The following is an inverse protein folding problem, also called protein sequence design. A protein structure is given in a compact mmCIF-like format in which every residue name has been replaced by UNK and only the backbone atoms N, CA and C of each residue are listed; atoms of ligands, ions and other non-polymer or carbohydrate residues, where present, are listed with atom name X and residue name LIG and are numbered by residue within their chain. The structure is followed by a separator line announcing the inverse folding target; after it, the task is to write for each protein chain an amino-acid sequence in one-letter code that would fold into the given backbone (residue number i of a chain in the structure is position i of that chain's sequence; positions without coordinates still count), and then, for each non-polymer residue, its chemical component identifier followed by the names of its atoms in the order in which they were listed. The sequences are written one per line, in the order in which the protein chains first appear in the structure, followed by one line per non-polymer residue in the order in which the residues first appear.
data_IF_333669752889
#
_entry.id   IF_333669752889
#
_cell.length_a   1.000
_cell.length_b   1.000
_cell.length_c   1.000
_cell.angle_alpha   90.00
_cell.angle_beta   90.00
_cell.angle_gamma   90.00
#
_symmetry.space_group_name_H-M   'P 1'
#
loop_
_entity.id
_entity.type
_entity.pdbx_description
1 polymer ?
#
# COMPACT_ATOMS: atom_id res chain seq x y z
N UNK A 1 7.86 11.88 -19.05
CA UNK A 1 6.61 12.78 -19.22
C UNK A 1 6.46 13.17 -17.97
N UNK A 2 6.20 14.63 -17.17
CA UNK A 2 6.48 14.97 -15.43
C UNK A 2 4.85 14.21 -15.08
N UNK A 3 5.26 14.31 -14.10
CA UNK A 3 3.91 13.62 -13.37
C UNK A 3 2.68 14.69 -13.69
N UNK A 4 1.52 14.00 -13.73
CA UNK A 4 0.30 14.71 -13.43
C UNK A 4 0.01 15.14 -11.57
N UNK A 5 -0.26 16.40 -11.72
CA UNK A 5 -0.74 16.98 -10.48
C UNK A 5 -2.07 16.65 -10.30
N UNK A 6 -3.21 16.28 -8.91
CA UNK A 6 -4.64 16.47 -9.32
C UNK A 6 -4.71 16.50 -7.54
N UNK A 7 -5.32 17.99 -7.36
CA UNK A 7 -5.83 18.16 -5.99
C UNK A 7 -7.17 17.95 -6.20
N UNK A 8 -7.95 17.95 -4.69
CA UNK A 8 -9.25 18.26 -4.36
C UNK A 8 -9.24 18.04 -3.31
N UNK A 9 -10.56 19.35 -2.67
CA UNK A 9 -10.56 19.35 -1.67
C UNK A 9 -11.93 18.28 -0.99
N UNK A 10 -12.87 17.68 -1.99
CA UNK A 10 -13.76 16.86 -1.48
C UNK A 10 -14.44 16.15 -2.80
N UNK A 11 -15.06 15.04 -2.85
CA UNK A 11 -15.75 14.57 -3.47
C UNK A 11 -15.05 13.42 -4.35
N UNK A 12 -15.27 13.12 -5.58
CA UNK A 12 -14.76 11.94 -6.49
C UNK A 12 -13.52 12.32 -7.36
N UNK A 13 -11.93 11.43 -7.02
CA UNK A 13 -11.36 11.42 -8.18
C UNK A 13 -11.36 10.34 -8.85
N UNK A 14 -11.48 10.31 -10.13
CA UNK A 14 -11.46 9.13 -10.83
C UNK A 14 -10.08 9.34 -12.07
N UNK A 15 -9.51 8.20 -11.62
CA UNK A 15 -8.29 8.13 -13.17
C UNK A 15 -7.92 7.19 -13.99
N UNK A 16 -8.65 6.59 -15.28
CA UNK A 16 -8.37 5.91 -15.96
C UNK A 16 -7.24 5.71 -16.72
N UNK A 17 -6.42 4.84 -16.56
CA UNK A 17 -5.04 4.93 -17.70
C UNK A 17 -5.68 3.88 -19.19
N UNK A 18 -5.23 4.53 -20.15
CA UNK A 18 -5.93 4.36 -21.41
C UNK A 18 -4.74 4.07 -22.37
N UNK A 19 -4.77 3.22 -23.39
CA UNK A 19 -3.80 3.32 -24.94
C UNK A 19 -3.92 4.40 -25.46
N UNK A 20 -3.53 5.66 -25.06
CA UNK A 20 -4.07 6.69 -25.64
C UNK A 20 -2.11 7.50 -25.47
N UNK A 21 -1.89 9.13 -26.65
CA UNK A 21 -0.99 9.20 -26.68
C UNK A 21 -1.03 11.16 -25.46
N UNK A 22 -2.71 11.33 -25.44
CA UNK A 22 -2.75 12.50 -24.83
C UNK A 22 -3.67 12.26 -23.10
N UNK A 23 -3.94 13.44 -22.76
CA UNK A 23 -4.49 13.88 -21.36
C UNK A 23 -5.88 14.24 -22.08
N UNK A 24 -6.80 13.41 -21.37
CA UNK A 24 -8.28 14.34 -20.99
C UNK A 24 -8.81 14.25 -20.01
N UNK A 25 -9.39 15.85 -19.63
CA UNK A 25 -9.91 16.21 -18.58
C UNK A 25 -11.25 16.20 -18.95
N UNK A 26 -11.98 14.78 -18.11
CA UNK A 26 -13.09 14.89 -18.58
C UNK A 26 -14.29 15.73 -17.88
N UNK A 27 -13.44 15.78 -15.96
CA UNK A 27 -14.37 17.23 -15.05
C UNK A 27 -12.40 17.66 -14.33
N UNK A 28 -12.77 18.41 -13.80
CA UNK A 28 -12.11 19.61 -13.25
C UNK A 28 -11.60 20.82 -14.00
N UNK A 29 -10.49 21.76 -13.31
CA UNK A 29 -10.34 22.99 -13.97
C UNK A 29 -8.37 22.48 -14.02
N UNK A 30 -8.49 23.21 -15.65
CA UNK A 30 -6.84 23.06 -16.07
C UNK A 30 -6.23 24.08 -15.55
N UNK A 31 -4.77 23.87 -14.77
CA UNK A 31 -4.05 25.11 -14.65
C UNK A 31 -2.78 24.36 -15.09
N UNK A 32 -2.31 24.68 -16.69
CA UNK A 32 -1.12 24.44 -16.46
C UNK A 32 0.35 25.33 -15.75
N UNK A 33 0.98 24.70 -15.27
CA UNK A 33 2.16 25.24 -14.63
C UNK A 33 3.97 24.81 -14.73
N UNK A 34 4.08 25.65 -15.59
CA UNK A 34 5.46 25.40 -15.76
C UNK A 34 6.08 23.86 -16.16
N UNK A 35 4.98 23.51 -17.12
CA UNK A 35 5.54 21.93 -17.88
C UNK A 35 4.37 20.75 -16.92
N UNK A 36 3.54 21.27 -15.61
CA UNK A 36 3.28 20.07 -15.31
C UNK A 36 2.41 20.34 -15.02
N UNK A 37 0.89 19.58 -15.77
CA UNK A 37 -0.43 19.45 -15.54
C UNK A 37 -0.69 19.53 -14.43
N UNK A 38 -1.82 20.78 -13.84
CA UNK A 38 -2.27 20.72 -12.61
C UNK A 38 -3.85 20.55 -12.65
N UNK A 39 -4.86 19.93 -12.49
CA UNK A 39 -5.99 19.44 -12.63
C UNK A 39 -6.37 19.92 -10.64
N UNK A 40 -7.28 20.76 -10.92
CA UNK A 40 -8.09 21.17 -9.83
C UNK A 40 -9.28 20.96 -9.72
N UNK A 41 -10.13 20.49 -8.63
CA UNK A 41 -11.26 19.84 -8.19
C UNK A 41 -11.81 20.13 -7.04
N UNK A 42 -13.13 21.25 -7.29
CA UNK A 42 -13.89 21.51 -6.12
C UNK A 42 -14.83 20.32 -5.62
N UNK A 43 -15.57 20.35 -5.09
CA UNK A 43 -16.97 19.11 -4.60
C UNK A 43 -17.62 18.45 -5.69
N UNK A 44 -17.76 19.18 -6.67
CA UNK A 44 -17.83 17.83 -8.15
C UNK A 44 -16.64 16.62 -8.55
N UNK A 45 -15.34 16.58 -7.57
CA UNK A 45 -14.60 15.49 -8.25
C UNK A 45 -13.54 16.02 -9.31
N UNK A 46 -13.18 15.40 -9.55
CA UNK A 46 -11.95 15.32 -10.94
C UNK A 46 -12.39 13.86 -11.53
N UNK A 47 -12.49 14.15 -12.58
CA UNK A 47 -12.40 12.48 -13.64
C UNK A 47 -11.37 12.73 -15.03
N UNK A 48 -10.25 11.50 -15.34
CA UNK A 48 -9.44 12.19 -16.02
C UNK A 48 -8.86 11.22 -16.84
N UNK A 49 -8.33 10.77 -18.35
CA UNK A 49 -8.12 9.75 -18.79
C UNK A 49 -6.68 9.89 -19.08
N UNK A 50 -5.75 8.99 -19.04
CA UNK A 50 -4.26 9.14 -19.77
C UNK A 50 -3.51 8.09 -20.13
N UNK A 51 -2.61 8.54 -20.57
CA UNK A 51 -2.11 7.19 -21.01
C UNK A 51 -1.66 6.49 -19.81
N UNK A 52 -1.08 4.81 -20.18
CA UNK A 52 -0.70 3.84 -19.57
C UNK A 52 0.71 4.72 -19.26
N UNK A 53 0.76 4.06 -17.69
CA UNK A 53 2.44 4.40 -17.22
C UNK A 53 2.43 5.49 -16.91
N UNK A 54 1.62 6.57 -16.45
CA UNK A 54 1.63 8.08 -16.67
C UNK A 54 1.79 8.50 -15.18
N UNK A 55 2.74 8.96 -14.62
CA UNK A 55 2.87 9.25 -12.99
C UNK A 55 1.81 10.39 -12.10
N UNK A 56 1.38 9.67 -11.33
CA UNK A 56 0.43 10.56 -10.16
C UNK A 56 1.07 10.94 -9.42
N UNK A 57 0.59 12.45 -8.95
CA UNK A 57 0.71 13.09 -7.70
C UNK A 57 -0.33 13.79 -6.99
N UNK A 58 -1.39 12.99 -6.39
CA UNK A 58 -2.61 13.19 -6.22
C UNK A 58 -3.07 13.12 -4.52
N UNK A 59 -3.55 14.22 -4.39
CA UNK A 59 -3.82 15.00 -3.05
C UNK A 59 -5.35 15.40 -2.83
N UNK A 60 -6.02 14.77 -1.81
CA UNK A 60 -7.45 14.76 -1.37
C UNK A 60 -7.46 14.94 0.25
N UNK A 61 -8.34 15.79 0.42
CA UNK A 61 -8.93 16.67 2.08
C UNK A 61 -9.70 15.32 2.47
N UNK A 62 -10.84 15.24 1.57
CA UNK A 62 -11.75 13.85 1.69
C UNK A 62 -12.48 13.80 0.68
N UNK A 63 -13.00 12.12 0.59
CA UNK A 63 -13.83 12.05 -0.78
C UNK A 63 -12.52 10.34 -1.08
N UNK A 64 -12.83 10.30 -2.27
CA UNK A 64 -12.44 8.66 -3.22
C UNK A 64 -11.83 9.26 -4.13
N UNK A 65 -10.19 8.26 -3.97
CA UNK A 65 -9.51 8.16 -5.13
C UNK A 65 -10.13 6.74 -5.42
N UNK A 66 -9.86 6.98 -7.30
CA UNK A 66 -10.21 4.97 -7.54
C UNK A 66 -9.09 5.99 -8.77
N UNK A 67 -8.42 4.70 -9.14
CA UNK A 67 -7.06 4.97 -10.29
C UNK A 67 -7.21 3.40 -11.06
N UNK A 68 -7.84 3.36 -12.31
CA UNK A 68 -8.24 2.51 -12.75
C UNK A 68 -7.05 2.02 -14.38
N UNK A 69 -6.35 0.87 -14.47
CA UNK A 69 -5.49 0.38 -15.60
C UNK A 69 -4.14 0.35 -14.67
N UNK A 70 -3.06 0.74 -15.78
CA UNK A 70 -1.69 0.63 -15.67
C UNK A 70 -1.08 2.08 -15.05
N UNK A 71 -0.82 2.54 -13.52
CA UNK A 71 0.02 3.74 -13.90
C UNK A 71 1.50 3.45 -13.72
N UNK A 72 2.27 4.76 -13.86
CA UNK A 72 3.32 4.90 -13.66
C UNK A 72 3.31 4.69 -11.85
N UNK A 73 4.37 5.99 -11.57
CA UNK A 73 4.91 5.88 -10.09
C UNK A 73 3.55 6.98 -9.45
N UNK A 74 3.05 6.55 -8.66
CA UNK A 74 1.59 7.15 -7.51
C UNK A 74 2.40 7.71 -6.19
N UNK A 75 2.19 8.86 -6.14
CA UNK A 75 2.19 9.79 -4.88
C UNK A 75 0.64 10.28 -4.09
N UNK A 76 0.46 9.36 -3.25
CA UNK A 76 -0.99 9.61 -3.29
C UNK A 76 -1.27 10.26 -1.63
N UNK A 77 -1.68 11.02 -1.01
CA UNK A 77 -2.24 12.07 -0.13
C UNK A 77 -3.47 12.48 0.19
N UNK A 78 -3.89 11.57 1.26
CA UNK A 78 -5.69 12.00 1.76
C UNK A 78 -5.59 12.03 3.37
N UNK A 79 -6.64 12.65 3.65
CA UNK A 79 -6.61 12.96 4.87
C UNK A 79 -7.84 11.78 5.63
N UNK A 80 -9.20 11.52 4.73
CA UNK A 80 -9.73 10.52 5.02
C UNK A 80 -10.51 10.04 3.76
N UNK A 81 -11.22 9.10 3.68
CA UNK A 81 -11.86 8.35 2.27
C UNK A 81 -11.18 7.11 2.07
N UNK A 82 -12.02 6.80 0.79
CA UNK A 82 -11.14 5.34 0.17
C UNK A 82 -10.09 5.70 -1.06
N UNK A 83 -9.22 4.62 -1.22
CA UNK A 83 -8.02 4.64 -2.06
C UNK A 83 -8.54 3.30 -2.98
N UNK A 84 -8.31 3.69 -4.11
CA UNK A 84 -9.09 2.03 -5.31
C UNK A 84 -7.71 2.49 -5.93
N UNK A 85 -6.78 1.26 -5.91
CA UNK A 85 -5.86 1.67 -6.96
C UNK A 85 -5.54 0.13 -7.92
N UNK A 86 -6.08 0.00 -8.88
CA UNK A 86 -5.58 -1.33 -9.76
C UNK A 86 -4.50 -1.58 -9.58
N UNK A 87 -3.59 -1.02 -10.77
CA UNK A 87 -2.35 -1.42 -10.63
C UNK A 87 -1.45 -0.06 -11.09
N UNK A 88 -0.17 0.00 -10.62
CA UNK A 88 0.67 0.88 -10.50
C UNK A 88 2.23 0.31 -10.54
N UNK A 89 3.21 0.67 -11.14
CA UNK A 89 4.78 1.15 -11.12
C UNK A 89 5.35 0.89 -9.86
N UNK A 90 4.95 1.96 -9.04
CA UNK A 90 6.00 1.95 -7.31
C UNK A 90 4.30 2.93 -6.86
N UNK A 91 4.26 2.64 -5.45
CA UNK A 91 3.30 3.48 -4.84
C UNK A 91 3.80 4.17 -3.29
N UNK A 92 3.48 5.41 -2.90
CA UNK A 92 3.85 6.29 -2.46
C UNK A 92 2.30 6.79 -1.51
N UNK A 93 1.90 6.22 -0.58
CA UNK A 93 0.73 6.18 -0.37
C UNK A 93 0.54 6.78 1.01
N UNK A 94 -0.45 7.81 1.60
CA UNK A 94 -0.61 8.43 3.00
C UNK A 94 -1.94 8.60 3.35
N UNK A 95 -2.31 8.24 4.29
CA UNK A 95 -3.38 8.57 5.20
C UNK A 95 -3.60 8.38 6.32
N UNK A 96 -4.51 9.86 6.77
CA UNK A 96 -4.71 9.63 8.47
C UNK A 96 -6.05 8.67 8.36
N UNK A 97 -7.01 8.96 7.53
CA UNK A 97 -8.54 7.65 8.02
C UNK A 97 -8.91 7.47 6.74
N UNK A 98 -8.58 5.98 6.88
CA UNK A 98 -10.04 5.25 5.71
C UNK A 98 -9.33 3.76 5.54
N UNK A 99 -9.59 3.37 3.95
CA UNK A 99 -9.73 2.23 3.50
C UNK A 99 -8.72 2.64 2.44
N UNK A 100 -7.57 1.85 2.06
CA UNK A 100 -6.46 1.71 0.85
C UNK A 100 -6.27 0.42 0.37
N UNK A 101 -7.07 0.72 -0.65
CA UNK A 101 -6.80 -1.10 -1.24
C UNK A 101 -6.01 -1.18 -2.34
N UNK A 102 -5.44 -1.97 -2.70
CA UNK A 102 -4.90 -1.78 -3.56
C UNK A 102 -4.22 -3.25 -4.25
N UNK A 103 -4.57 -3.48 -5.90
CA UNK A 103 -4.15 -4.17 -6.55
C UNK A 103 -2.89 -5.31 -6.33
N UNK A 104 -1.93 -4.41 -7.84
CA UNK A 104 -0.80 -4.82 -8.33
C UNK A 104 -0.11 -3.40 -8.20
N UNK A 105 1.38 -3.76 -7.42
CA UNK A 105 2.42 -2.97 -7.43
C UNK A 105 3.33 -3.77 -7.81
N UNK A 106 4.10 -3.50 -8.90
CA UNK A 106 4.96 -4.14 -9.67
C UNK A 106 6.36 -3.81 -9.56
N UNK A 107 6.80 -2.76 -8.76
CA UNK A 107 7.87 -2.55 -7.79
C UNK A 107 7.32 -2.01 -6.71
N UNK A 108 8.14 -1.23 -5.67
CA UNK A 108 8.12 -1.02 -4.27
C UNK A 108 7.23 -0.11 -3.74
N UNK A 109 6.64 -0.62 -2.50
CA UNK A 109 5.10 0.36 -2.23
C UNK A 109 5.64 0.39 -0.39
N UNK A 110 5.22 1.88 0.05
CA UNK A 110 5.49 2.80 0.56
C UNK A 110 4.50 3.00 1.37
N UNK A 111 3.64 2.38 2.28
CA UNK A 111 2.15 2.71 2.64
C UNK A 111 2.45 3.62 4.35
N UNK A 112 1.24 4.76 4.62
CA UNK A 112 1.63 4.83 5.59
C UNK A 112 -0.37 5.72 6.02
N UNK A 113 -0.41 4.59 7.26
CA UNK A 113 -1.81 5.23 7.71
C UNK A 113 -1.72 5.21 9.14
N UNK A 114 -2.37 6.21 9.29
CA UNK A 114 -3.06 6.50 10.56
C UNK A 114 -4.26 5.34 11.61
N UNK A 115 -4.92 5.17 10.68
CA UNK A 115 -5.93 4.59 11.28
C UNK A 115 -6.81 4.21 10.37
N UNK A 116 -7.19 3.01 9.93
CA UNK A 116 -8.07 2.15 8.58
C UNK A 116 -7.58 0.68 8.65
N UNK A 117 -7.87 0.20 7.43
CA UNK A 117 -7.41 -0.65 6.70
C UNK A 117 -6.65 -0.44 5.47
N UNK A 118 -5.54 -1.08 5.39
CA UNK A 118 -4.59 -1.71 4.37
C UNK A 118 -5.48 -2.71 3.82
N UNK A 119 -5.14 -3.03 2.33
CA UNK A 119 -5.19 -4.01 1.78
C UNK A 119 -4.34 -4.23 0.65
N UNK A 120 -3.42 -5.13 0.40
CA UNK A 120 -2.86 -5.05 -1.19
C UNK A 120 -2.43 -6.65 -1.25
N UNK A 121 -3.24 -6.68 -2.78
CA UNK A 121 -3.31 -7.59 -3.13
C UNK A 121 -2.03 -8.30 -3.62
N UNK A 122 -0.78 -7.72 -4.39
CA UNK A 122 0.20 -7.88 -4.51
C UNK A 122 1.49 -6.58 -5.08
N UNK A 123 2.30 -7.14 -4.39
CA UNK A 123 3.54 -5.94 -4.59
C UNK A 123 4.91 -7.09 -4.97
N UNK A 124 5.22 -6.64 -6.09
CA UNK A 124 6.58 -7.09 -7.10
C UNK A 124 7.83 -6.90 -5.98
N UNK A 125 8.37 -5.22 -5.84
CA UNK A 125 9.58 -4.94 -4.74
C UNK A 125 9.38 -5.13 -3.38
N UNK A 126 9.92 -4.09 -2.75
CA UNK A 126 9.83 -4.37 -1.55
C UNK A 126 8.79 -3.20 -1.13
N UNK A 127 8.11 -3.73 0.12
CA UNK A 127 6.99 -3.39 1.01
C UNK A 127 7.18 -2.59 2.10
N UNK A 128 6.79 -1.24 2.53
CA UNK A 128 7.04 -0.57 3.62
C UNK A 128 5.49 -0.19 4.73
N UNK A 129 4.86 -0.74 5.29
CA UNK A 129 3.71 -0.62 5.92
C UNK A 129 4.14 0.27 7.54
N UNK A 130 3.40 1.43 7.64
CA UNK A 130 3.37 1.46 9.22
C UNK A 130 2.00 2.34 9.25
N UNK A 131 1.63 1.76 9.90
CA UNK A 131 0.04 1.85 10.88
C UNK A 131 0.30 2.28 12.40
N UNK A 132 -0.31 3.42 12.79
CA UNK A 132 -1.05 3.44 14.26
C UNK A 132 -1.95 2.57 14.63
N UNK A 133 -3.28 2.38 13.99
CA UNK A 133 -4.17 1.56 14.70
C UNK A 133 -5.20 1.38 13.23
N UNK A 134 -5.37 -0.35 13.30
CA UNK A 134 -5.84 -1.00 11.69
C UNK A 134 -5.97 -1.84 11.75
N UNK A 135 -6.40 -2.32 10.21
CA UNK A 135 -5.46 -3.58 9.78
C UNK A 135 -4.77 -3.24 8.70
N UNK A 136 -3.47 -4.72 8.92
CA UNK A 136 -2.54 -4.20 7.33
C UNK A 136 -2.81 -5.81 6.78
N UNK A 137 -3.57 -5.96 5.67
CA UNK A 137 -3.35 -7.45 4.88
C UNK A 137 -2.68 -7.11 3.48
N UNK A 138 -1.88 -8.06 3.28
CA UNK A 138 -1.18 -8.10 2.23
C UNK A 138 -1.00 -9.67 2.07
N UNK A 139 -1.83 -9.89 0.76
CA UNK A 139 -1.54 -11.26 0.30
C UNK A 139 -0.61 -11.73 -0.36
N UNK A 140 0.44 -11.16 -1.13
CA UNK A 140 1.51 -11.84 -1.99
C UNK A 140 2.52 -10.16 -2.14
N UNK A 141 3.55 -10.36 -1.25
CA UNK A 141 4.73 -9.94 -1.14
C UNK A 141 6.30 -10.79 -2.16
N UNK A 142 6.43 -10.15 -2.82
CA UNK A 142 8.06 -10.94 -3.72
C UNK A 142 8.89 -10.68 -2.97
N UNK A 143 9.27 -9.23 -2.79
CA UNK A 143 10.50 -8.64 -1.95
C UNK A 143 10.32 -8.52 -0.10
N UNK A 144 11.23 -7.62 0.25
CA UNK A 144 11.07 -7.62 2.00
C UNK A 144 10.18 -6.59 2.02
N UNK A 145 9.71 -7.66 3.23
CA UNK A 145 8.88 -6.68 3.31
C UNK A 145 9.13 -6.05 5.11
N UNK A 146 8.60 -4.71 5.54
CA UNK A 146 8.86 -4.04 6.66
C UNK A 146 7.45 -3.38 7.49
N UNK A 147 6.87 -4.23 7.74
CA UNK A 147 5.70 -3.84 8.59
C UNK A 147 5.39 -3.70 10.02
N UNK A 148 4.91 -2.24 10.63
CA UNK A 148 5.19 -1.53 11.50
C UNK A 148 3.65 -0.82 12.42
N UNK A 149 2.99 -1.44 13.44
CA UNK A 149 1.70 -0.89 13.73
C UNK A 149 2.12 -0.39 15.44
N UNK A 150 1.40 -0.15 15.52
CA UNK A 150 1.07 0.28 17.10
C UNK A 150 -0.15 -0.40 17.63
N UNK A 151 -0.79 -0.32 17.64
CA UNK A 151 -2.09 -1.41 18.01
C UNK A 151 -3.00 -2.01 16.44
N UNK A 152 -3.20 -3.00 16.22
CA UNK A 152 -4.17 -3.71 15.47
C UNK A 152 -3.67 -5.11 15.06
N UNK A 153 -3.86 -5.18 13.53
CA UNK A 153 -3.33 -6.81 12.88
C UNK A 153 -2.45 -6.01 11.60
N UNK A 154 -1.70 -6.97 11.77
CA UNK A 154 -0.70 -7.58 10.56
C UNK A 154 -0.71 -8.74 9.89
N UNK A 155 -1.23 -9.06 8.72
CA UNK A 155 -1.43 -10.43 8.03
C UNK A 155 -0.47 -10.22 7.22
N UNK A 156 0.68 -11.16 6.43
CA UNK A 156 1.53 -10.95 5.08
C UNK A 156 1.59 -12.42 4.86
N UNK A 157 1.30 -12.20 3.66
CA UNK A 157 1.55 -13.38 2.83
C UNK A 157 2.88 -13.11 1.75
N UNK A 158 3.71 -14.09 1.67
CA UNK A 158 4.96 -14.16 1.13
C UNK A 158 4.73 -14.88 -0.51
N UNK A 159 5.20 -14.87 -0.87
CA UNK A 159 5.00 -14.81 -2.62
C UNK A 159 6.67 -16.06 -2.91
N UNK A 160 7.91 -15.34 -2.24
CA UNK A 160 9.07 -16.25 -2.18
C UNK A 160 9.64 -16.01 -0.99
N UNK A 161 10.77 -16.59 -0.95
CA UNK A 161 12.12 -15.95 -0.07
C UNK A 161 12.40 -14.90 0.22
N UNK A 162 11.98 -14.23 0.64
CA UNK A 162 12.18 -12.84 1.01
C UNK A 162 12.04 -12.52 2.63
N UNK A 163 12.70 -11.57 3.44
CA UNK A 163 13.14 -11.30 4.48
C UNK A 163 11.88 -10.40 4.89
N UNK A 164 11.38 -10.74 6.31
CA UNK A 164 10.18 -10.13 6.72
C UNK A 164 10.76 -9.40 8.10
N UNK A 165 10.06 -8.17 8.29
CA UNK A 165 10.11 -7.62 9.57
C UNK A 165 8.91 -6.73 9.47
N UNK A 166 8.63 -7.65 11.34
CA UNK A 166 7.32 -7.51 11.16
C UNK A 166 7.30 -6.87 13.55
N UNK A 167 6.36 -5.55 12.79
CA UNK A 167 7.09 -5.31 14.49
C UNK A 167 5.03 -4.27 15.07
N UNK A 168 4.92 -4.67 16.27
CA UNK A 168 3.43 -4.38 16.68
C UNK A 168 4.07 -3.70 18.22
N UNK A 169 3.23 -3.04 18.96
CA UNK A 169 3.25 -2.85 20.38
C UNK A 169 2.11 -3.94 20.58
N UNK A 170 0.99 -3.49 20.19
CA UNK A 170 0.03 -4.64 20.79
C UNK A 170 -0.94 -5.00 19.20
N UNK A 171 -1.32 -6.19 19.15
CA UNK A 171 -2.13 -6.41 18.29
C UNK A 171 -1.80 -8.17 17.84
N UNK A 172 -1.95 -8.56 16.70
CA UNK A 172 -2.06 -9.79 16.00
C UNK A 172 -0.75 -9.50 15.06
N UNK A 173 0.55 -10.22 14.57
CA UNK A 173 1.06 -10.35 13.68
C UNK A 173 1.42 -11.81 12.98
N UNK A 174 0.74 -12.02 11.77
CA UNK A 174 0.70 -13.23 11.02
C UNK A 174 1.59 -12.90 9.72
N UNK A 175 2.48 -13.82 9.33
CA UNK A 175 3.06 -14.13 8.57
C UNK A 175 3.21 -15.39 7.91
N UNK A 176 3.15 -15.50 6.72
CA UNK A 176 2.67 -16.72 5.72
C UNK A 176 3.26 -17.03 4.78
N UNK A 177 4.23 -18.02 4.89
CA UNK A 177 5.71 -17.84 3.81
C UNK A 177 5.04 -18.96 2.55
N UNK A 178 5.52 -19.25 1.52
CA UNK A 178 5.08 -19.97 0.56
C UNK A 178 5.36 -22.00 1.08
N UNK A 179 4.92 -22.95 0.30
CA UNK A 179 5.54 -24.15 0.43
C UNK A 179 6.53 -24.12 0.42
N UNK A 180 7.72 -24.86 1.20
CA UNK A 180 9.31 -25.50 0.96
C UNK A 180 10.22 -24.39 1.51
N UNK A 181 9.44 -23.47 2.35
CA UNK A 181 10.72 -22.00 2.16
C UNK A 181 10.55 -22.27 3.96
N UNK A 182 11.92 -22.44 3.88
CA UNK A 182 12.86 -22.59 5.41
C UNK A 182 13.52 -21.55 6.15
N UNK A 183 12.42 -20.71 6.58
CA UNK A 183 12.84 -18.85 7.40
C UNK A 183 13.94 -19.83 8.89
N UNK A 184 14.79 -18.31 8.91
CA UNK A 184 15.23 -18.45 9.81
C UNK A 184 14.77 -17.57 10.59
N UNK A 185 13.64 -18.25 11.61
CA UNK A 185 12.68 -17.10 12.57
C UNK A 185 13.26 -16.38 14.00
N UNK A 186 13.25 -14.94 14.16
CA UNK A 186 12.93 -14.59 15.32
C UNK A 186 11.96 -13.77 15.64
N UNK A 187 11.40 -14.92 16.85
CA UNK A 187 10.06 -13.84 17.44
C UNK A 187 10.24 -13.52 18.99
N UNK A 188 10.49 -12.21 18.77
CA UNK A 188 10.18 -11.96 20.62
C UNK A 188 9.01 -10.85 20.90
N UNK A 189 8.03 -11.48 22.08
CA UNK A 189 6.94 -10.73 22.63
C UNK A 189 7.80 -10.58 24.14
N UNK A 190 7.05 -9.43 24.64
CA UNK A 190 7.12 -9.51 26.42
C UNK A 190 6.11 -10.15 26.68
N UNK A 191 4.63 -9.86 26.26
CA UNK A 191 3.80 -10.54 27.23
C UNK A 191 2.60 -11.15 26.01
N UNK A 192 2.85 -12.43 25.71
CA UNK A 192 1.52 -12.68 24.38
C UNK A 192 2.54 -13.76 24.00
N UNK A 193 1.62 -14.68 23.00
CA UNK A 193 2.39 -16.01 22.68
C UNK A 193 2.83 -16.37 21.26
N UNK A 194 4.32 -16.98 20.87
CA UNK A 194 4.79 -16.70 20.26
C UNK A 194 4.80 -18.17 18.96
N UNK A 195 4.30 -18.50 18.38
CA UNK A 195 3.52 -19.77 17.76
C UNK A 195 4.68 -20.08 15.83
N UNK A 196 5.52 -20.41 16.08
CA UNK A 196 6.58 -20.86 14.57
C UNK A 196 6.18 -22.51 14.10
N UNK A 197 5.87 -21.96 12.97
CA UNK A 197 5.07 -23.55 12.44
C UNK A 197 6.00 -23.63 11.11
N UNK A 198 7.22 -23.59 11.09
CA UNK A 198 7.90 -23.41 9.91
C UNK A 198 9.31 -24.33 10.11
N UNK A 199 9.48 -25.28 9.29
CA UNK A 199 11.09 -26.06 9.56
C UNK A 199 12.22 -24.83 9.76
N UNK A 200 12.92 -24.93 10.75
CA UNK A 200 14.02 -24.28 10.56
C UNK A 200 15.23 -24.30 9.26
N UNK A 201 15.29 -22.78 9.02
CA UNK A 201 16.22 -22.58 8.19
C UNK A 201 16.80 -21.28 7.26
N UNK A 202 17.56 -21.70 6.18
CA UNK A 202 18.23 -19.75 6.09
C UNK A 202 17.59 -19.35 5.09
N UNK A 203 16.23 -19.90 4.15
CA UNK A 203 16.39 -18.91 3.19
C UNK A 203 15.61 -18.14 2.92
N UNK A 204 15.28 -17.67 4.47
CA UNK A 204 15.13 -15.93 4.27
C UNK A 204 14.80 -15.80 6.13
N UNK A 205 15.03 -14.47 6.60
CA UNK A 205 15.11 -14.24 7.87
C UNK A 205 13.73 -13.90 8.14
N UNK A 206 12.85 -14.34 8.96
CA UNK A 206 11.56 -13.52 9.59
C UNK A 206 11.83 -12.87 10.82
N UNK A 207 11.62 -11.63 11.43
CA UNK A 207 11.97 -10.96 12.53
C UNK A 207 10.55 -10.28 13.09
N UNK A 208 9.90 -10.92 14.01
CA UNK A 208 8.71 -10.56 14.45
C UNK A 208 8.56 -9.95 15.82
N UNK A 209 8.52 -8.76 16.03
CA UNK A 209 8.57 -8.25 17.74
C UNK A 209 7.00 -7.38 17.82
N UNK A 210 6.79 -8.07 19.45
CA UNK A 210 5.61 -7.62 19.97
C UNK A 210 5.71 -7.29 21.35
N UNK A 211 4.86 -6.03 21.73
CA UNK A 211 4.84 -5.88 23.73
C UNK A 211 4.25 -6.84 23.70
N UNK A 212 3.13 -6.70 23.44
CA UNK A 212 1.34 -7.34 23.78
C UNK A 212 0.73 -7.69 22.66
N UNK A 213 0.68 -9.32 22.59
CA UNK A 213 0.02 -9.82 21.36
C UNK A 213 0.17 -11.51 20.51
N UNK A 214 -0.20 -11.84 19.92
CA UNK A 214 0.00 -13.32 19.12
C UNK A 214 0.73 -12.68 17.81
N UNK A 215 2.25 -13.55 17.99
CA UNK A 215 2.52 -13.88 16.93
C UNK A 215 2.66 -14.75 16.13
N UNK A 216 2.21 -15.67 14.97
CA UNK A 216 2.29 -16.76 13.99
C UNK A 216 3.12 -16.57 12.64
N UNK A 217 3.69 -17.63 12.76
CA UNK A 217 4.88 -17.73 11.47
C UNK A 217 4.38 -18.92 11.18
N UNK A 218 3.67 -19.70 9.94
CA UNK A 218 3.76 -20.69 9.21
C UNK A 218 4.68 -20.47 8.20
N UNK A 219 4.38 -21.77 7.39
CA UNK A 219 4.65 -22.58 6.09
C UNK A 219 2.79 -22.68 5.51
N UNK A 220 2.18 -22.46 4.69
CA UNK A 220 1.12 -22.29 3.86
C UNK A 220 0.88 -23.90 2.78
#
# INVERSE_FOLDING_TARGET
MDPIRITASSGRIEVTAEARDDVVVDRGQEHPMGGVLEVKGASSGVALRVPIGTDLIVGSHSGSIALHGELGNLRLTTRSGRLEIESCASLDARTVSGRVDVGTVVGDAHVKAANGRVTIAEVGGDLTVTSVSGRVDVERAGGNVHATTVSGRIEVGMRGAADVRAESVSGRVKVELPPGVRPSVSMKSVSGRCDNECDDGDDCRVTCRSISGRITVRTG
#
